data_IF_526789736127
#
_entry.id   IF_526789736127
#
_cell.length_a   1.000
_cell.length_b   1.000
_cell.length_c   1.000
_cell.angle_alpha   90.00
_cell.angle_beta   90.00
_cell.angle_gamma   90.00
#
_symmetry.space_group_name_H-M   'P 1'
#
loop_
_entity.id
_entity.type
_entity.pdbx_description
1 polymer ?
#
# COMPACT_ATOMS: atom_id res chain seq x y z
N UNK A 1 0.74 2.57 -23.28
CA UNK A 1 1.21 2.01 -22.55
C UNK A 1 -0.02 0.80 -22.50
N UNK A 2 -1.37 1.51 -22.60
CA UNK A 2 -2.40 0.33 -22.62
C UNK A 2 -1.82 -0.78 -23.76
N UNK A 3 -1.76 -0.39 -25.64
CA UNK A 3 -1.63 -1.30 -25.85
C UNK A 3 0.01 -2.29 -26.12
N UNK A 4 1.03 -1.70 -24.87
CA UNK A 4 2.16 -3.10 -25.11
C UNK A 4 1.75 -4.42 -24.62
N UNK A 5 0.37 -4.70 -23.58
CA UNK A 5 -0.16 -5.81 -23.02
C UNK A 5 -1.39 -6.29 -23.65
N UNK A 6 -2.15 -5.87 -24.44
CA UNK A 6 -3.00 -6.04 -25.08
C UNK A 6 -2.92 -7.67 -26.26
N UNK A 7 -3.55 -8.43 -26.06
CA UNK A 7 -3.52 -9.88 -26.42
C UNK A 7 -2.44 -10.72 -26.19
N UNK A 8 -1.53 -10.35 -24.99
CA UNK A 8 -0.99 -11.18 -24.39
C UNK A 8 -1.15 -11.50 -22.71
N UNK A 9 -0.92 -13.22 -22.47
CA UNK A 9 -0.93 -13.78 -21.51
C UNK A 9 -0.74 -12.79 -19.95
N UNK A 10 -1.69 -12.55 -19.40
CA UNK A 10 -1.63 -11.76 -18.25
C UNK A 10 -1.82 -10.30 -18.31
N UNK A 11 -1.68 -9.78 -19.89
CA UNK A 11 -1.88 -8.45 -20.40
C UNK A 11 -2.91 -7.48 -19.67
N UNK A 12 -4.01 -8.05 -18.83
CA UNK A 12 -4.77 -7.33 -17.94
C UNK A 12 -4.39 -7.12 -16.50
N UNK A 13 -3.13 -8.29 -15.82
CA UNK A 13 -2.79 -7.83 -14.81
C UNK A 13 -1.67 -7.33 -15.21
N UNK A 14 -1.02 -7.33 -16.10
CA UNK A 14 0.37 -6.40 -16.04
C UNK A 14 0.18 -4.65 -15.84
N UNK A 15 -1.27 -4.59 -16.92
CA UNK A 15 -1.73 -3.04 -16.80
C UNK A 15 -2.22 -2.71 -15.52
N UNK A 16 -2.75 -3.53 -14.32
CA UNK A 16 -3.30 -3.34 -13.38
C UNK A 16 -1.62 -2.96 -12.31
N UNK A 17 -1.28 -3.92 -12.18
CA UNK A 17 -0.12 -3.70 -11.79
C UNK A 17 0.95 -2.48 -11.71
N UNK A 18 1.15 -2.27 -13.27
CA UNK A 18 1.54 -0.80 -13.93
C UNK A 18 0.55 0.25 -12.71
N UNK A 19 -0.43 0.53 -13.15
CA UNK A 19 -1.37 1.16 -12.61
C UNK A 19 -1.19 1.43 -11.07
N UNK A 20 -0.97 0.62 -10.14
CA UNK A 20 -1.28 0.77 -9.21
C UNK A 20 0.00 1.06 -8.52
N UNK A 21 1.62 0.05 -9.28
CA UNK A 21 2.89 0.58 -9.03
C UNK A 21 2.88 2.38 -8.61
N UNK A 22 2.81 2.73 -10.00
CA UNK A 22 2.53 3.98 -10.99
C UNK A 22 1.86 4.95 -9.43
N UNK A 23 1.11 4.97 -8.76
CA UNK A 23 0.03 5.19 -7.72
C UNK A 23 0.90 5.47 -6.42
N UNK A 24 1.36 3.94 -6.04
CA UNK A 24 1.99 3.81 -4.73
C UNK A 24 3.19 4.59 -5.21
N UNK A 25 4.47 4.49 -6.10
CA UNK A 25 5.11 5.35 -5.86
C UNK A 25 5.08 6.63 -6.18
N UNK A 26 3.92 7.18 -6.89
CA UNK A 26 3.44 8.90 -6.32
C UNK A 26 3.47 9.01 -4.75
N UNK A 27 2.53 8.22 -4.00
CA UNK A 27 2.22 8.40 -2.35
C UNK A 27 3.23 8.10 -1.85
N UNK A 28 4.59 7.38 -2.30
CA UNK A 28 5.60 7.36 -1.77
C UNK A 28 6.87 8.80 -1.83
N UNK A 29 6.67 9.21 -2.59
CA UNK A 29 7.26 10.22 -2.90
C UNK A 29 6.73 11.82 -2.19
N UNK A 30 5.09 11.38 -2.21
CA UNK A 30 4.45 12.51 -1.48
C UNK A 30 4.96 12.76 -0.50
N UNK A 31 5.06 11.30 0.82
CA UNK A 31 5.14 10.84 2.25
C UNK A 31 6.76 11.72 2.11
N UNK A 32 7.64 10.87 1.39
CA UNK A 32 9.37 11.89 1.07
C UNK A 32 9.00 13.33 1.55
N UNK A 33 8.65 13.28 0.75
CA UNK A 33 8.38 15.06 0.63
C UNK A 33 8.16 15.62 1.82
N UNK A 34 7.07 15.30 2.29
CA UNK A 34 6.25 16.03 3.37
C UNK A 34 6.74 15.62 4.62
N UNK A 35 7.42 14.93 4.88
CA UNK A 35 7.73 14.03 6.43
C UNK A 35 9.04 14.68 6.19
N UNK A 36 10.19 14.53 5.22
CA UNK A 36 11.23 15.35 5.13
C UNK A 36 11.39 16.31 6.27
N UNK A 37 10.44 17.35 5.34
CA UNK A 37 9.75 18.85 5.38
C UNK A 37 10.02 18.93 7.24
N UNK A 38 8.76 17.88 7.57
CA UNK A 38 8.69 18.19 9.30
C UNK A 38 9.84 17.24 9.68
N UNK A 39 10.40 16.32 9.62
CA UNK A 39 11.13 15.55 10.44
C UNK A 39 12.44 16.96 10.47
N UNK A 40 12.96 17.52 9.80
CA UNK A 40 13.77 18.97 9.90
C UNK A 40 13.20 19.48 11.04
N UNK A 41 12.02 19.68 11.48
CA UNK A 41 11.22 20.42 12.77
C UNK A 41 11.07 19.22 14.10
N UNK A 42 10.98 18.46 13.74
CA UNK A 42 10.53 17.61 14.69
C UNK A 42 11.40 16.02 14.81
N UNK A 43 11.54 15.31 15.90
CA UNK A 43 12.36 14.15 15.83
C UNK A 43 11.27 13.05 15.57
N UNK A 44 10.44 13.32 14.66
CA UNK A 44 9.74 11.79 14.23
C UNK A 44 9.95 10.29 13.17
N UNK A 45 9.34 9.68 13.57
CA UNK A 45 9.66 8.20 12.74
C UNK A 45 9.96 8.60 11.14
N UNK A 46 10.89 7.58 10.91
CA UNK A 46 11.62 7.56 9.85
C UNK A 46 10.10 7.48 8.28
N UNK A 47 10.74 8.62 7.42
CA UNK A 47 9.24 8.64 6.34
C UNK A 47 9.13 7.33 5.52
N UNK A 48 10.49 6.35 5.42
CA UNK A 48 10.62 5.12 4.90
C UNK A 48 9.22 4.32 5.21
N UNK A 49 9.38 4.10 6.63
CA UNK A 49 8.43 3.31 7.24
C UNK A 49 6.92 3.42 7.13
N UNK A 50 6.45 4.98 7.20
CA UNK A 50 5.11 5.42 6.79
C UNK A 50 4.59 5.00 4.80
N UNK A 51 6.02 5.11 4.45
CA UNK A 51 5.72 4.80 2.81
C UNK A 51 5.39 3.31 2.45
N UNK A 52 6.26 2.30 3.65
CA UNK A 52 5.90 1.14 3.24
C UNK A 52 4.52 0.64 3.40
N UNK A 53 3.89 1.13 4.82
CA UNK A 53 2.64 0.91 5.32
C UNK A 53 1.45 1.20 4.22
N UNK A 54 1.88 2.56 3.73
CA UNK A 54 0.92 3.25 2.88
C UNK A 54 0.48 2.60 1.60
N UNK A 55 1.79 1.80 1.14
CA UNK A 55 1.94 2.12 -0.37
C UNK A 55 1.48 0.27 -0.68
N UNK A 56 1.52 -0.70 0.18
CA UNK A 56 0.77 -2.00 0.68
C UNK A 56 -0.44 -1.87 1.17
N UNK A 57 -0.86 -0.67 1.88
CA UNK A 57 -2.23 -1.01 1.69
C UNK A 57 -3.08 -0.30 1.02
N UNK A 58 -2.73 0.33 -0.13
CA UNK A 58 -3.23 0.78 -1.48
C UNK A 58 -3.06 -0.47 -2.34
N UNK A 59 -2.12 -1.04 -2.77
CA UNK A 59 -1.68 -1.73 -3.40
C UNK A 59 -3.26 -3.11 -2.73
N UNK A 60 -3.01 -3.35 -1.70
CA UNK A 60 -3.89 -4.38 -1.23
C UNK A 60 -5.44 -4.21 -1.68
N UNK A 61 -5.62 -2.94 -1.20
CA UNK A 61 -6.86 -2.34 -1.17
C UNK A 61 -7.09 -2.97 -2.66
N UNK A 62 -6.76 -2.07 -4.00
CA UNK A 62 -7.06 -2.29 -4.94
C UNK A 62 -7.10 -3.52 -5.82
N UNK A 63 -6.37 -4.11 -4.94
CA UNK A 63 -6.00 -5.96 -5.16
C UNK A 63 -7.42 -6.58 -5.41
N UNK A 64 -7.69 -6.40 -3.84
CA UNK A 64 -8.96 -6.64 -3.32
C UNK A 64 -10.34 -6.44 -4.05
N UNK A 65 -10.28 -5.42 -4.62
CA UNK A 65 -11.97 -4.74 -5.68
C UNK A 65 -11.11 -5.64 -7.14
N UNK A 66 -10.33 -5.77 -7.41
CA UNK A 66 -9.76 -6.01 -8.56
C UNK A 66 -10.06 -7.79 -9.05
N UNK A 67 -8.69 -8.31 -8.19
CA UNK A 67 -8.81 -9.74 -8.19
C UNK A 67 -9.03 -10.72 -6.86
N UNK A 68 -10.61 -10.10 -6.52
CA UNK A 68 -10.91 -10.58 -5.06
C UNK A 68 -10.59 -12.37 -4.48
N UNK A 69 -9.99 -13.16 -5.19
CA UNK A 69 -9.79 -14.49 -5.02
C UNK A 69 -8.25 -14.63 -5.14
N UNK A 70 -7.62 -13.51 -6.00
CA UNK A 70 -5.81 -13.99 -5.64
C UNK A 70 -5.25 -13.62 -4.06
N UNK A 71 -4.45 -14.27 -3.92
CA UNK A 71 -3.73 -14.39 -2.51
C UNK A 71 -3.05 -13.17 -2.98
N UNK A 72 -2.90 -11.92 -1.53
CA UNK A 72 -0.99 -11.66 -2.11
C UNK A 72 -0.29 -12.10 -1.12
N UNK A 73 1.06 -12.23 -0.78
CA UNK A 73 1.68 -12.01 -0.30
C UNK A 73 2.92 -10.89 0.13
N UNK A 74 2.78 -10.14 1.09
CA UNK A 74 3.70 -8.88 1.26
C UNK A 74 4.29 -8.74 2.65
N UNK A 75 5.04 -8.14 2.99
CA UNK A 75 6.08 -7.69 3.75
C UNK A 75 5.28 -7.21 5.30
N UNK A 76 4.59 -6.36 4.77
CA UNK A 76 4.37 -5.50 6.22
C UNK A 76 3.02 -6.28 6.94
N UNK A 77 2.99 -6.29 7.86
CA UNK A 77 2.13 -6.50 9.30
C UNK A 77 1.29 -5.11 10.06
N UNK A 78 0.17 -5.28 10.21
CA UNK A 78 -0.70 -3.73 11.23
C UNK A 78 -0.48 -4.46 12.55
N UNK A 79 0.76 -5.06 12.68
CA UNK A 79 0.72 -5.35 14.02
C UNK A 79 1.21 -4.63 15.28
N UNK A 80 2.13 -4.20 14.49
CA UNK A 80 3.25 -2.98 14.93
C UNK A 80 2.13 -1.58 14.85
N UNK A 81 1.66 -1.55 14.11
CA UNK A 81 0.61 0.07 14.13
C UNK A 81 -0.47 -0.29 15.17
N UNK A 82 -0.77 -1.03 15.58
CA UNK A 82 -2.29 -1.43 16.86
C UNK A 82 -1.57 -1.33 18.03
N UNK A 83 0.08 -0.89 18.39
CA UNK A 83 -0.07 -0.82 19.94
C UNK A 83 -0.02 1.12 19.69
N UNK A 84 0.24 1.01 21.20
CA UNK A 84 0.06 2.84 21.76
C UNK A 84 1.68 3.52 21.21
N UNK A 85 2.74 2.88 20.48
CA UNK A 85 3.56 3.27 20.17
C UNK A 85 2.81 3.63 18.66
N UNK A 86 2.68 2.24 17.87
CA UNK A 86 2.30 1.84 16.64
C UNK A 86 1.18 3.70 16.05
N UNK A 87 0.56 4.16 17.14
CA UNK A 87 -0.88 4.76 16.84
C UNK A 87 -0.24 6.11 16.34
N UNK A 88 0.67 6.93 16.17
CA UNK A 88 0.84 7.90 15.43
C UNK A 88 1.37 7.55 14.09
N UNK A 89 1.90 6.39 13.55
CA UNK A 89 2.09 5.78 12.61
C UNK A 89 1.22 5.48 11.75
N UNK A 90 0.46 5.04 12.18
CA UNK A 90 -1.36 4.49 11.97
C UNK A 90 -1.77 5.95 11.69
N UNK A 91 -2.12 7.08 12.52
CA UNK A 91 -2.19 8.14 11.81
C UNK A 91 -2.31 8.36 10.67
N UNK A 92 -1.20 8.62 10.49
CA UNK A 92 -0.32 9.39 9.55
C UNK A 92 -0.44 8.57 8.20
N UNK A 93 0.07 7.08 8.19
CA UNK A 93 -0.39 6.39 6.83
C UNK A 93 -2.14 6.34 6.63
N UNK A 94 -2.90 6.33 7.85
CA UNK A 94 -4.48 6.94 7.32
C UNK A 94 -4.89 7.93 6.25
N UNK A 95 -3.65 8.87 6.73
CA UNK A 95 -4.01 10.06 6.05
C UNK A 95 -3.99 9.84 4.89
N UNK A 96 -2.78 9.60 4.24
CA UNK A 96 -1.72 9.45 3.21
C UNK A 96 -2.71 8.26 2.46
N UNK A 97 -3.32 7.09 2.68
CA UNK A 97 -4.06 6.15 2.47
C UNK A 97 -5.03 7.12 1.62
N UNK A 98 -5.91 8.00 2.88
CA UNK A 98 -7.00 8.76 2.65
C UNK A 98 -7.20 9.75 1.28
N UNK A 99 -6.04 9.73 1.01
CA UNK A 99 -5.82 10.27 -0.08
C UNK A 99 -6.39 9.65 -1.48
N UNK A 100 -5.76 8.51 -1.58
CA UNK A 100 -6.03 7.68 -2.72
C UNK A 100 -7.62 6.96 -2.52
N UNK A 101 -8.09 6.65 -1.45
CA UNK A 101 -8.92 5.89 -0.73
C UNK A 101 -10.01 6.78 -0.02
N UNK A 102 -11.04 7.82 -0.20
CA UNK A 102 -11.50 9.22 -0.02
C UNK A 102 -12.58 7.82 1.35
N UNK A 103 -12.54 8.32 2.32
CA UNK A 103 -12.98 7.57 4.18
C UNK A 103 -12.44 6.57 4.24
N UNK A 104 -11.50 6.35 4.06
CA UNK A 104 -10.40 5.08 4.45
C UNK A 104 -10.31 5.69 6.13
N UNK A 105 -10.88 4.80 6.68
CA UNK A 105 -10.13 4.75 8.04
C UNK A 105 -8.97 3.87 8.66
N UNK A 106 -8.66 4.06 10.19
CA UNK A 106 -7.30 3.11 10.37
C UNK A 106 -7.52 1.64 10.60
N UNK A 107 -9.39 1.28 10.54
CA UNK A 107 -9.28 -0.61 10.54
C UNK A 107 -9.41 -0.43 8.74
N UNK A 108 -9.80 -0.22 8.41
CA UNK A 108 -9.62 -0.16 7.03
C UNK A 108 -8.04 -0.71 6.60
N UNK A 109 -7.10 0.58 6.78
CA UNK A 109 -5.97 0.51 6.48
C UNK A 109 -5.08 -0.93 6.96
N UNK A 110 -5.23 -1.32 8.57
CA UNK A 110 -4.75 -2.44 8.67
C UNK A 110 -5.17 -3.55 8.44
N UNK A 111 -6.87 -3.69 8.06
CA UNK A 111 -7.04 -4.73 7.36
C UNK A 111 -6.72 -5.02 5.60
N UNK A 112 -6.46 -4.18 5.15
CA UNK A 112 -5.92 -4.24 3.41
C UNK A 112 -3.87 -4.45 3.89
N UNK A 113 -3.65 -3.99 4.71
CA UNK A 113 -2.08 -4.34 5.51
C UNK A 113 -1.99 -5.58 5.42
N UNK A 114 -2.24 -6.26 6.48
CA UNK A 114 -2.90 -7.58 6.72
C UNK A 114 -3.82 -8.46 5.63
N UNK A 115 -3.88 -7.99 4.83
CA UNK A 115 -4.04 -8.78 3.19
C UNK A 115 -2.92 -9.65 2.70
N UNK A 116 -2.05 -9.03 3.02
CA UNK A 116 -0.30 -9.25 2.69
C UNK A 116 0.25 -10.71 3.02
N UNK A 117 -0.61 -11.23 4.40
CA UNK A 117 -1.05 -12.69 4.72
C UNK A 117 -1.32 -13.79 3.88
N UNK A 118 -1.32 -13.60 2.56
CA UNK A 118 -2.10 -14.78 1.69
C UNK A 118 -0.47 -15.93 1.99
N UNK A 119 -1.23 -16.66 1.16
CA UNK A 119 -0.66 -18.29 1.12
C UNK A 119 -0.27 -18.22 -0.36
N UNK A 120 0.95 -18.90 -0.61
CA UNK A 120 0.97 -19.44 -2.54
C UNK A 120 0.05 -20.32 -2.60
N UNK A 121 -0.53 -19.90 -4.13
CA UNK A 121 -1.52 -20.85 -4.68
C UNK A 121 -1.32 -21.03 -5.91
N UNK A 122 -2.23 -21.51 -6.59
CA UNK A 122 -2.13 -21.65 -8.24
C UNK A 122 -1.69 -19.95 -9.02
N UNK A 123 -2.62 -19.17 -8.37
CA UNK A 123 -2.04 -17.73 -9.04
C UNK A 123 -2.11 -17.22 -7.63
N UNK A 124 -0.62 -16.30 -7.43
CA UNK A 124 -0.39 -14.82 -6.43
C UNK A 124 -0.32 -14.14 -6.70
N UNK A 125 -0.15 -12.79 -6.11
CA UNK A 125 0.52 -11.73 -6.07
C UNK A 125 1.87 -11.71 -4.99
N UNK A 126 2.38 -10.76 -5.28
CA UNK A 126 3.76 -10.29 -4.21
C UNK A 126 4.22 -9.27 -4.39
N UNK A 127 4.24 -8.54 -3.07
CA UNK A 127 4.48 -7.07 -3.27
C UNK A 127 5.71 -7.54 -1.73
N UNK A 128 6.74 -5.90 -1.96
CA UNK A 128 7.77 -5.52 -1.10
C UNK A 128 7.74 -3.93 -1.81
#
# INVERSE_FOLDING_TARGET
MQDLFVGKPYGEEALFAVQVVSMAAKLCREIQSEMVTQALEKSDRSPVTVADFASQAVVASLLMDTYPRDPLIAEEASQTLRVAEGAKTLKAVTAYVARIHEGAESGDVCRWIDHGDGKTANRFWTLD
#
